data_IF_742580792991
#
_entry.id   IF_742580792991
#
_cell.length_a   1.000
_cell.length_b   1.000
_cell.length_c   1.000
_cell.angle_alpha   90.00
_cell.angle_beta   90.00
_cell.angle_gamma   90.00
#
_symmetry.space_group_name_H-M   'P 1'
#
loop_
_entity.id
_entity.type
_entity.pdbx_description
1 polymer ?
#
# COMPACT_ATOMS: atom_id res chain seq x y z
N UNK A 1 16.51 5.16 -3.51
CA UNK A 1 14.63 5.23 -2.97
C UNK A 1 14.50 5.24 -1.09
N UNK A 2 14.08 6.24 -0.67
CA UNK A 2 13.66 6.31 0.65
C UNK A 2 12.62 5.79 1.44
N UNK A 3 11.44 5.29 1.06
CA UNK A 3 10.12 4.84 1.39
C UNK A 3 10.21 3.42 0.58
N UNK A 4 9.84 2.52 1.69
CA UNK A 4 9.01 1.08 1.17
C UNK A 4 7.87 0.64 1.99
N UNK A 5 6.85 0.24 1.14
CA UNK A 5 5.85 -0.73 2.19
C UNK A 5 6.44 -1.78 2.87
N UNK A 6 5.72 -1.97 4.12
CA UNK A 6 6.17 -2.91 5.09
C UNK A 6 6.05 -4.41 4.89
N UNK A 7 4.78 -4.45 4.19
CA UNK A 7 4.68 -6.06 4.07
C UNK A 7 4.71 -6.58 2.93
N UNK A 8 5.04 -6.24 1.88
CA UNK A 8 5.72 -6.81 1.01
C UNK A 8 7.33 -6.54 0.63
N UNK A 9 8.29 -7.68 0.40
CA UNK A 9 9.39 -7.16 0.63
C UNK A 9 9.79 -7.34 -1.58
N UNK A 10 10.70 -5.90 -1.33
CA UNK A 10 11.18 -5.98 -2.61
C UNK A 10 11.28 -7.07 -3.66
N UNK A 11 10.78 -7.13 -4.83
CA UNK A 11 11.03 -7.52 -5.78
C UNK A 11 11.24 -7.06 -7.01
N UNK A 12 12.70 -7.22 -7.00
CA UNK A 12 14.12 -6.87 -8.00
C UNK A 12 13.47 -7.33 -9.50
N UNK A 13 12.58 -8.04 -9.70
CA UNK A 13 12.35 -8.74 -10.31
C UNK A 13 10.83 -8.07 -11.32
N UNK A 14 10.29 -7.26 -10.93
CA UNK A 14 9.17 -5.98 -11.07
C UNK A 14 9.50 -4.73 -11.14
N UNK A 15 10.39 -4.16 -11.39
CA UNK A 15 10.61 -2.52 -11.80
C UNK A 15 9.18 -1.91 -11.71
N UNK A 16 9.25 -0.78 -11.08
CA UNK A 16 8.16 0.06 -11.19
C UNK A 16 8.35 1.09 -12.37
N UNK A 17 7.48 0.58 -13.73
CA UNK A 17 7.78 0.47 -15.24
C UNK A 17 7.02 1.96 -15.17
N UNK A 18 5.60 2.18 -14.78
CA UNK A 18 4.79 2.98 -15.08
C UNK A 18 5.30 4.44 -14.64
N UNK A 19 5.73 4.28 -13.19
CA UNK A 19 6.41 5.45 -12.47
C UNK A 19 7.28 6.15 -12.99
N UNK A 20 8.46 5.40 -13.24
CA UNK A 20 9.61 5.29 -13.96
C UNK A 20 9.60 5.92 -15.40
N UNK A 21 8.34 5.66 -16.52
CA UNK A 21 7.82 5.71 -17.34
C UNK A 21 7.29 7.49 -17.43
N UNK A 22 6.66 7.21 -16.63
CA UNK A 22 6.14 8.77 -16.52
C UNK A 22 6.81 10.12 -16.35
N UNK A 23 7.70 10.06 -15.11
CA UNK A 23 8.68 10.45 -14.98
C UNK A 23 9.91 11.10 -16.13
N UNK A 24 10.04 10.24 -16.70
CA UNK A 24 10.84 10.01 -18.04
C UNK A 24 9.87 10.59 -19.00
N UNK A 25 8.60 10.85 -19.21
CA UNK A 25 8.04 11.19 -20.17
C UNK A 25 8.21 12.80 -19.93
N UNK A 26 7.67 13.23 -18.65
CA UNK A 26 7.62 14.43 -18.34
C UNK A 26 9.10 15.04 -18.37
N UNK A 27 10.41 14.55 -18.21
CA UNK A 27 10.84 15.07 -18.60
C UNK A 27 11.18 15.36 -19.85
N UNK A 28 11.43 14.36 -20.54
CA UNK A 28 11.78 14.37 -22.32
C UNK A 28 10.74 15.48 -23.26
N UNK A 29 9.41 14.97 -22.56
CA UNK A 29 8.19 16.00 -23.20
C UNK A 29 9.23 17.59 -22.72
N UNK A 30 9.52 17.92 -21.91
CA UNK A 30 9.91 19.20 -21.08
C UNK A 30 11.02 19.72 -21.71
N UNK A 31 11.78 18.60 -22.20
CA UNK A 31 13.81 19.06 -22.46
C UNK A 31 13.79 19.01 -24.41
N UNK A 32 12.43 18.51 -24.85
CA UNK A 32 12.22 18.26 -26.20
C UNK A 32 11.35 19.75 -26.74
N UNK A 33 10.16 19.77 -25.81
CA UNK A 33 9.16 21.21 -26.53
C UNK A 33 9.54 22.30 -25.88
N UNK A 34 10.01 22.55 -25.01
CA UNK A 34 10.30 24.08 -24.60
C UNK A 34 11.16 25.05 -25.46
N UNK A 35 12.72 24.45 -25.75
CA UNK A 35 13.06 25.30 -26.76
C UNK A 35 12.30 25.92 -27.62
N UNK A 36 11.46 24.91 -28.45
CA UNK A 36 11.03 25.52 -29.62
C UNK A 36 9.31 26.70 -29.10
N UNK A 37 9.19 26.11 -28.30
CA UNK A 37 8.03 27.06 -27.56
C UNK A 37 8.52 28.65 -26.90
N UNK A 38 9.81 28.55 -26.69
CA UNK A 38 10.19 29.61 -25.95
C UNK A 38 10.84 30.66 -27.56
N UNK A 39 11.04 29.92 -28.50
CA UNK A 39 11.39 30.98 -29.74
C UNK A 39 9.95 31.27 -30.38
N UNK A 40 8.94 30.65 -30.46
CA UNK A 40 7.54 30.95 -30.82
C UNK A 40 7.28 32.31 -29.73
N UNK A 41 7.48 31.75 -28.17
CA UNK A 41 6.54 33.11 -27.37
C UNK A 41 7.56 34.05 -27.85
N UNK A 42 9.00 34.18 -27.89
CA UNK A 42 9.71 35.40 -28.15
C UNK A 42 8.97 35.99 -29.67
N UNK A 43 8.46 34.95 -30.43
CA UNK A 43 8.30 36.13 -31.65
C UNK A 43 6.82 36.64 -31.60
N UNK A 44 6.16 35.99 -30.59
CA UNK A 44 4.31 36.79 -30.38
C UNK A 44 5.04 37.80 -29.55
N UNK A 45 5.48 37.99 -28.63
CA UNK A 45 5.99 38.67 -27.61
C UNK A 45 6.54 40.33 -28.50
N UNK A 46 7.44 40.01 -29.32
CA UNK A 46 7.89 41.14 -29.86
C UNK A 46 7.07 41.58 -31.07
N UNK A 47 6.17 40.78 -31.92
CA UNK A 47 5.60 40.78 -33.17
C UNK A 47 4.40 41.80 -32.34
N UNK A 48 3.46 40.78 -31.01
CA UNK A 48 1.74 41.88 -30.61
C UNK A 48 2.16 43.23 -30.48
N UNK A 49 2.80 43.66 -29.82
CA UNK A 49 2.94 44.75 -29.05
C UNK A 49 2.95 45.75 -30.61
N UNK A 50 4.08 45.53 -31.51
CA UNK A 50 4.42 46.69 -32.94
C UNK A 50 3.51 46.55 -33.76
N UNK A 51 2.57 45.24 -34.04
CA UNK A 51 1.69 45.12 -34.97
C UNK A 51 0.07 45.12 -34.44
N UNK A 52 -0.70 44.82 -33.55
CA UNK A 52 -1.62 44.29 -33.14
C UNK A 52 -2.20 45.17 -32.02
N UNK A 53 -1.53 45.44 -30.61
CA UNK A 53 -1.66 46.17 -29.74
C UNK A 53 -2.30 47.29 -30.32
N UNK A 54 -1.77 48.41 -30.92
CA UNK A 54 -2.43 49.68 -31.10
C UNK A 54 -3.99 49.58 -31.51
N UNK A 55 -4.09 48.67 -32.28
CA UNK A 55 -5.47 48.20 -32.94
C UNK A 55 -6.54 47.89 -32.46
N UNK A 56 -6.09 46.68 -31.21
CA UNK A 56 -6.97 46.27 -30.15
C UNK A 56 -7.18 47.22 -29.10
N UNK A 57 -6.00 47.39 -28.42
CA UNK A 57 -6.43 48.20 -27.32
C UNK A 57 -7.55 49.39 -27.09
N UNK A 58 -7.64 49.87 -27.97
CA UNK A 58 -8.99 50.65 -27.99
C UNK A 58 -10.21 50.09 -27.58
N UNK A 59 -10.67 48.94 -28.27
CA UNK A 59 -11.85 48.32 -28.57
C UNK A 59 -11.95 47.12 -27.37
N UNK A 60 -10.33 46.78 -26.98
CA UNK A 60 -11.02 45.54 -25.23
C UNK A 60 -11.76 46.49 -24.50
N UNK A 61 -11.75 47.64 -23.87
CA UNK A 61 -12.03 47.74 -22.63
C UNK A 61 -14.09 47.78 -22.61
N UNK A 62 -14.06 47.77 -24.09
CA UNK A 62 -15.71 47.71 -24.47
C UNK A 62 -16.38 46.16 -24.28
N UNK A 63 -14.98 45.29 -24.98
CA UNK A 63 -15.03 43.83 -24.54
C UNK A 63 -14.97 43.13 -23.33
N UNK A 64 -14.65 43.54 -22.49
CA UNK A 64 -14.03 43.40 -20.91
C UNK A 64 -15.64 43.66 -20.36
N UNK A 65 -16.28 45.21 -20.40
CA UNK A 65 -17.55 45.57 -19.77
C UNK A 65 -18.56 44.61 -20.57
N UNK A 66 -18.75 44.07 -21.46
CA UNK A 66 -20.07 43.53 -21.92
C UNK A 66 -19.75 41.65 -21.25
N UNK A 67 -18.35 41.35 -20.96
CA UNK A 67 -18.39 40.28 -20.29
C UNK A 67 -18.11 40.45 -18.42
N UNK A 68 -18.57 41.56 -18.05
CA UNK A 68 -18.58 41.84 -16.49
C UNK A 68 -17.24 41.62 -16.23
N UNK A 69 -16.05 42.00 -16.65
CA UNK A 69 -14.46 41.54 -16.33
C UNK A 69 -14.34 42.83 -15.66
N UNK A 70 -14.55 43.46 -14.65
CA UNK A 70 -13.93 45.03 -14.36
C UNK A 70 -12.81 44.77 -14.05
N UNK A 71 -12.45 44.10 -12.68
CA UNK A 71 -11.21 43.54 -12.06
C UNK A 71 -10.34 43.50 -13.27
N UNK A 72 -10.46 42.87 -13.99
CA UNK A 72 -9.31 42.48 -14.97
C UNK A 72 -9.14 43.67 -15.75
N UNK A 73 -10.37 44.27 -16.58
CA UNK A 73 -9.75 45.63 -17.23
C UNK A 73 -9.22 46.46 -15.89
N UNK A 74 -9.02 46.87 -14.86
CA UNK A 74 -8.87 47.81 -14.09
C UNK A 74 -6.92 47.31 -13.81
N UNK A 75 -7.03 45.90 -14.08
CA UNK A 75 -5.53 45.68 -14.09
C UNK A 75 -4.73 45.70 -15.40
N UNK A 76 -4.88 46.06 -16.31
CA UNK A 76 -4.75 46.08 -17.61
C UNK A 76 -4.13 47.42 -18.28
N UNK A 77 -5.54 48.18 -17.85
CA UNK A 77 -5.18 49.55 -17.95
C UNK A 77 -4.01 50.01 -16.96
N UNK A 78 -4.08 49.76 -15.90
CA UNK A 78 -2.46 50.17 -14.86
C UNK A 78 -1.59 49.17 -16.16
N UNK A 79 -1.26 48.16 -16.58
CA UNK A 79 -0.36 47.38 -17.23
C UNK A 79 0.26 48.11 -18.58
N UNK A 80 -1.22 48.36 -19.30
CA UNK A 80 -0.62 49.75 -20.63
C UNK A 80 -0.41 50.95 -19.84
N UNK A 81 -0.17 51.64 -18.95
CA UNK A 81 0.14 52.84 -18.64
C UNK A 81 1.49 52.63 -18.06
N UNK A 82 1.84 51.36 -17.72
CA UNK A 82 3.04 50.85 -17.06
C UNK A 82 3.97 50.20 -18.13
N UNK A 83 3.43 50.23 -19.26
CA UNK A 83 4.11 49.74 -20.15
C UNK A 83 4.58 48.09 -20.10
N UNK A 84 3.99 47.16 -19.99
CA UNK A 84 3.78 46.36 -19.37
C UNK A 84 3.57 45.35 -20.62
N UNK A 85 3.88 45.67 -21.87
CA UNK A 85 3.37 44.39 -23.15
C UNK A 85 2.97 43.54 -23.03
N UNK A 86 3.93 42.56 -21.56
CA UNK A 86 3.77 41.51 -22.14
C UNK A 86 2.30 40.71 -20.92
N UNK A 87 2.06 41.65 -19.97
CA UNK A 87 0.96 41.05 -19.77
C UNK A 87 -0.19 41.50 -20.49
N UNK A 88 0.01 42.56 -21.01
CA UNK A 88 -1.29 42.63 -22.36
C UNK A 88 -1.14 41.57 -23.36
N UNK A 89 -0.19 41.24 -23.83
CA UNK A 89 0.21 40.01 -25.01
C UNK A 89 -0.74 38.55 -24.61
N UNK A 90 -0.67 38.17 -23.24
CA UNK A 90 -0.92 37.24 -22.92
C UNK A 90 -2.47 36.88 -22.30
N UNK A 91 -3.06 38.48 -21.78
CA UNK A 91 -4.16 38.49 -22.27
C UNK A 91 -5.29 38.49 -23.52
N UNK A 92 -4.66 39.82 -24.10
CA UNK A 92 -5.43 40.05 -25.46
C UNK A 92 -5.13 39.30 -26.88
N UNK A 93 -3.58 39.09 -26.67
CA UNK A 93 -3.30 38.00 -27.98
C UNK A 93 -4.06 36.71 -27.66
N UNK A 94 -4.17 36.05 -26.51
CA UNK A 94 -4.97 34.58 -26.65
C UNK A 94 -6.15 34.86 -26.46
N UNK A 95 -6.95 36.05 -25.99
CA UNK A 95 -8.57 36.06 -25.95
C UNK A 95 -9.37 35.92 -27.54
N UNK A 96 -9.60 34.23 -28.16
CA UNK A 96 -10.19 34.30 -29.14
C UNK A 96 -11.33 34.87 -29.36
N UNK A 97 -12.20 34.76 -28.30
CA UNK A 97 -13.76 35.49 -28.70
C UNK A 97 -13.56 36.90 -28.92
N UNK A 98 -12.37 38.01 -28.28
CA UNK A 98 -12.51 38.68 -28.89
C UNK A 98 -11.83 39.07 -30.38
N UNK A 99 -11.01 38.61 -30.59
CA UNK A 99 -10.27 38.60 -32.18
C UNK A 99 -10.99 37.36 -32.84
N UNK A 100 -12.11 36.70 -32.58
CA UNK A 100 -12.80 36.33 -33.48
C UNK A 100 -14.40 37.33 -33.84
N UNK A 101 -14.45 38.71 -32.75
CA UNK A 101 -15.20 39.36 -32.56
C UNK A 101 -14.95 40.62 -33.61
N UNK A 102 -13.58 41.05 -33.84
CA UNK A 102 -13.38 41.68 -34.58
C UNK A 102 -13.38 41.08 -36.01
N UNK A 103 -12.89 40.02 -36.21
CA UNK A 103 -12.78 39.47 -37.60
C UNK A 103 -14.41 39.20 -37.74
N UNK A 104 -15.34 38.91 -37.90
CA UNK A 104 -16.38 38.85 -37.33
C UNK A 104 -17.21 40.62 -38.60
N UNK A 105 -16.74 41.74 -37.31
CA UNK A 105 -17.97 42.54 -37.28
C UNK A 105 -16.85 43.58 -37.27
N UNK A 106 -15.41 43.70 -37.48
CA UNK A 106 -14.54 44.83 -37.62
C UNK A 106 -14.37 45.50 -38.96
N UNK A 107 -15.33 45.14 -39.90
CA UNK A 107 -15.69 46.18 -41.37
C UNK A 107 -16.40 47.05 -41.04
N UNK A 108 -17.67 47.04 -39.71
CA UNK A 108 -18.19 48.19 -39.26
C UNK A 108 -17.50 49.41 -38.25
N UNK A 109 -16.37 49.09 -37.76
CA UNK A 109 -16.17 49.87 -36.95
C UNK A 109 -14.24 50.33 -37.16
N UNK A 110 -13.32 49.84 -38.11
CA UNK A 110 -12.43 49.91 -38.30
C UNK A 110 -12.38 50.66 -39.73
N UNK A 111 -11.46 51.44 -39.99
CA UNK A 111 -11.07 51.88 -42.03
C UNK A 111 -10.75 50.37 -42.34
N UNK A 112 -11.40 50.20 -43.83
CA UNK A 112 -11.28 49.15 -44.38
C UNK A 112 -9.43 48.16 -44.56
N UNK A 113 -8.39 49.62 -44.77
CA UNK A 113 -6.99 49.45 -45.02
C UNK A 113 -6.56 48.84 -43.71
N UNK A 114 -7.09 49.37 -42.59
CA UNK A 114 -6.52 48.93 -41.38
C UNK A 114 -7.25 47.51 -40.94
N UNK A 115 -8.30 47.18 -41.18
CA UNK A 115 -8.91 46.02 -41.31
C UNK A 115 -8.26 45.07 -42.31
N UNK A 116 -8.03 45.24 -43.30
CA UNK A 116 -7.35 44.20 -44.00
C UNK A 116 -5.78 43.87 -43.55
N UNK A 117 -5.02 44.75 -42.76
CA UNK A 117 -3.51 45.06 -42.23
C UNK A 117 -3.51 44.19 -41.04
N UNK A 118 -4.80 44.71 -40.23
CA UNK A 118 -5.00 44.00 -38.71
C UNK A 118 -5.33 42.14 -39.15
N UNK A 119 -6.07 42.13 -40.26
CA UNK A 119 -6.36 40.61 -40.12
C UNK A 119 -5.31 39.61 -40.92
N UNK A 120 -4.11 40.57 -41.64
CA UNK A 120 -2.79 39.75 -42.00
C UNK A 120 -1.76 39.71 -41.05
N UNK A 121 -1.53 40.52 -40.29
CA UNK A 121 -0.53 40.68 -39.03
C UNK A 121 -1.68 39.48 -37.90
N UNK A 122 -2.92 39.48 -37.99
CA UNK A 122 -3.66 38.62 -36.97
C UNK A 122 -3.32 37.34 -37.31
N UNK A 123 -3.16 36.80 -38.89
CA UNK A 123 -3.75 35.78 -39.23
C UNK A 123 -2.02 35.31 -38.60
N UNK A 124 -0.91 35.58 -38.69
CA UNK A 124 0.81 35.48 -38.89
C UNK A 124 0.30 35.06 -37.27
N UNK A 125 -0.02 35.90 -36.82
CA UNK A 125 0.57 36.26 -35.07
C UNK A 125 -0.49 34.63 -34.68
N UNK A 126 -1.86 34.43 -35.50
CA UNK A 126 -2.66 33.13 -35.18
C UNK A 126 -1.57 31.86 -35.36
N UNK A 127 -0.79 31.83 -36.52
CA UNK A 127 -0.12 30.74 -36.90
C UNK A 127 0.94 30.46 -35.61
N UNK A 128 1.92 31.43 -35.60
CA UNK A 128 2.59 31.24 -34.17
C UNK A 128 1.81 30.95 -32.70
N UNK A 129 0.54 31.39 -32.60
CA UNK A 129 -0.06 31.38 -31.24
C UNK A 129 -0.31 30.01 -31.55
N UNK A 130 -0.97 29.05 -32.11
CA UNK A 130 -1.61 28.08 -32.72
C UNK A 130 -0.82 27.03 -33.00
N UNK A 131 0.43 26.82 -32.88
CA UNK A 131 1.61 25.92 -33.11
C UNK A 131 2.07 26.16 -30.96
N UNK A 132 1.60 26.50 -30.18
CA UNK A 132 2.33 26.59 -29.21
C UNK A 132 1.36 25.52 -28.26
N UNK A 133 1.99 24.49 -27.83
CA UNK A 133 1.95 23.34 -26.80
C UNK A 133 0.57 23.24 -25.80
N UNK A 134 1.13 24.50 -24.95
CA UNK A 134 -0.30 25.22 -23.69
C UNK A 134 -1.37 25.35 -24.87
N UNK A 135 -1.18 26.07 -25.97
CA UNK A 135 -2.88 26.26 -26.96
C UNK A 135 -3.29 25.11 -27.57
N UNK A 136 -2.59 23.44 -27.79
CA UNK A 136 -2.54 22.80 -28.68
C UNK A 136 -3.10 21.67 -28.06
N UNK A 137 -2.49 21.36 -26.57
CA UNK A 137 -2.75 20.17 -25.67
C UNK A 137 -3.16 20.66 -23.95
N UNK A 138 -3.19 22.12 -23.56
CA UNK A 138 -3.62 22.95 -22.72
C UNK A 138 -4.93 22.48 -22.51
N UNK A 139 -5.52 23.02 -21.60
CA UNK A 139 -7.09 22.79 -21.06
C UNK A 139 -7.62 24.56 -21.44
N UNK A 140 -8.76 24.49 -22.21
CA UNK A 140 -8.94 25.99 -22.70
C UNK A 140 -10.03 25.78 -22.17
N UNK A 141 -10.58 27.04 -21.16
CA UNK A 141 -11.68 26.83 -20.57
C UNK A 141 -13.00 26.93 -21.33
N UNK A 142 -12.53 27.70 -22.56
CA UNK A 142 -13.79 28.51 -23.23
C UNK A 142 -14.23 27.32 -25.08
N UNK A 143 -13.06 26.50 -24.70
CA UNK A 143 -13.25 25.39 -25.66
C UNK A 143 -13.55 24.19 -25.67
N UNK A 144 -14.52 23.41 -25.37
CA UNK A 144 -14.57 21.78 -25.12
C UNK A 144 -13.93 21.11 -25.79
N UNK A 145 -12.58 20.40 -25.48
CA UNK A 145 -12.16 19.11 -26.22
C UNK A 145 -11.86 18.59 -24.79
N UNK A 146 -12.40 17.57 -25.37
CA UNK A 146 -12.40 16.40 -23.73
C UNK A 146 -10.57 15.32 -23.79
N UNK A 147 -9.89 15.63 -24.59
CA UNK A 147 -8.69 15.26 -25.01
C UNK A 147 -8.11 16.06 -23.94
N UNK A 148 -8.42 17.22 -23.96
CA UNK A 148 -7.25 18.14 -22.69
C UNK A 148 -7.38 18.20 -21.33
N UNK A 149 -8.68 17.69 -21.02
CA UNK A 149 -8.33 17.25 -19.28
C UNK A 149 -7.32 16.20 -19.21
N UNK A 150 -6.68 15.75 -20.08
CA UNK A 150 -5.89 14.43 -19.79
C UNK A 150 -4.23 15.02 -19.94
N UNK A 151 -4.33 15.98 -21.63
CA UNK A 151 -3.07 15.72 -21.83
C UNK A 151 -2.17 17.55 -21.17
N UNK A 152 -2.85 18.12 -20.53
CA UNK A 152 -2.41 19.02 -19.94
C UNK A 152 -1.35 18.74 -18.79
N UNK A 153 -1.75 18.17 -17.94
CA UNK A 153 -1.05 16.96 -17.08
C UNK A 153 0.58 16.51 -17.38
N UNK A 154 0.41 16.69 -18.68
CA UNK A 154 1.82 16.00 -19.24
C UNK A 154 2.49 17.04 -19.74
N UNK A 155 2.34 18.40 -19.84
CA UNK A 155 2.87 19.86 -20.12
C UNK A 155 3.03 21.01 -18.68
N UNK A 156 4.19 21.42 -18.88
CA UNK A 156 4.50 22.52 -17.39
C UNK A 156 5.44 23.46 -18.74
N UNK A 157 5.64 24.67 -18.03
CA UNK A 157 6.49 25.38 -18.74
C UNK A 157 7.32 25.74 -17.27
N UNK A 158 7.44 25.32 -16.57
CA UNK A 158 8.24 25.44 -15.31
C UNK A 158 9.21 24.15 -15.15
N UNK A 159 10.90 24.30 -15.48
CA UNK A 159 11.50 23.15 -15.07
C UNK A 159 11.71 22.68 -13.32
N UNK A 160 11.09 23.98 -12.48
CA UNK A 160 11.19 23.16 -11.16
C UNK A 160 10.12 22.61 -10.92
N UNK A 161 8.68 22.79 -11.54
CA UNK A 161 7.63 21.93 -11.55
C UNK A 161 7.64 20.70 -11.62
N UNK A 162 7.94 20.78 -12.79
CA UNK A 162 8.17 19.14 -14.14
C UNK A 162 9.17 18.49 -13.37
N UNK A 163 10.49 18.99 -12.24
CA UNK A 163 11.68 18.46 -11.47
C UNK A 163 10.51 17.76 -10.13
N UNK A 164 10.09 18.61 -9.41
CA UNK A 164 9.36 17.83 -8.48
C UNK A 164 8.30 17.18 -8.75
N UNK A 165 7.79 17.21 -9.72
CA UNK A 165 6.34 16.56 -10.08
C UNK A 165 7.08 14.84 -10.15
N UNK A 166 8.75 14.79 -11.17
CA UNK A 166 8.85 13.33 -11.57
C UNK A 166 9.52 13.36 -10.26
N UNK A 167 10.21 13.72 -9.25
CA UNK A 167 10.55 13.40 -8.02
C UNK A 167 9.65 12.99 -7.09
N UNK A 168 8.40 13.40 -7.19
CA UNK A 168 7.11 12.63 -6.35
C UNK A 168 6.64 11.51 -7.28
N UNK A 169 6.72 11.19 -8.14
CA UNK A 169 6.50 10.15 -8.99
C UNK A 169 7.25 8.83 -8.33
N UNK A 170 9.19 9.23 -8.70
CA UNK A 170 9.97 8.69 -8.17
C UNK A 170 9.68 8.23 -6.68
N UNK A 171 9.45 9.59 -6.12
CA UNK A 171 9.25 8.87 -4.18
C UNK A 171 8.05 8.15 -4.03
N UNK A 172 6.53 8.46 -4.50
CA UNK A 172 5.26 8.02 -3.93
C UNK A 172 4.72 7.14 -4.91
N UNK A 173 5.31 7.15 -6.57
CA UNK A 173 4.61 6.63 -7.16
C UNK A 173 5.20 5.10 -7.62
N UNK A 174 6.68 4.94 -7.16
CA UNK A 174 7.12 3.72 -7.11
C UNK A 174 6.61 2.67 -5.84
N UNK A 175 6.32 3.42 -5.02
CA UNK A 175 5.92 2.52 -3.42
C UNK A 175 4.48 2.42 -3.75
N UNK A 176 3.54 3.28 -4.51
CA UNK A 176 2.54 2.79 -5.05
C UNK A 176 2.28 1.84 -5.89
N UNK A 177 3.19 1.81 -6.48
CA UNK A 177 2.89 0.16 -8.29
C UNK A 177 3.42 -0.30 -7.71
N UNK A 178 3.92 -0.68 -6.65
CA UNK A 178 4.80 -1.93 -5.96
C UNK A 178 3.26 -2.31 -4.91
N UNK A 179 2.78 -1.46 -3.96
CA UNK A 179 2.05 -1.85 -3.26
C UNK A 179 0.26 -2.39 -3.64
N UNK A 180 -0.26 -1.33 -5.15
CA UNK A 180 -1.17 -1.78 -5.46
C UNK A 180 -1.27 -1.95 -7.47
N UNK A 181 0.27 -2.06 -7.42
CA UNK A 181 0.29 -2.06 -9.60
C UNK A 181 0.04 -0.82 -9.67
N UNK A 182 0.29 -0.51 -10.98
CA UNK A 182 0.44 0.03 -12.31
C UNK A 182 -1.07 1.02 -12.26
N UNK A 183 -1.96 -0.08 -12.73
CA UNK A 183 -3.30 0.42 -12.91
C UNK A 183 -3.97 1.51 -12.16
N UNK A 184 -3.86 1.33 -10.92
CA UNK A 184 -3.86 1.97 -9.88
C UNK A 184 -3.21 3.67 -9.71
N UNK A 185 -2.01 3.33 -10.04
CA UNK A 185 -1.02 4.63 -10.26
C UNK A 185 -1.45 5.20 -11.20
N UNK A 186 -2.34 4.51 -12.59
CA UNK A 186 -2.28 5.66 -13.88
C UNK A 186 -3.88 5.71 -13.39
N UNK A 187 -4.43 5.37 -12.71
CA UNK A 187 -5.71 5.50 -12.65
C UNK A 187 -6.21 7.07 -11.88
N UNK A 188 -5.33 7.15 -10.13
CA UNK A 188 -4.97 8.11 -9.57
C UNK A 188 -4.53 9.22 -10.67
N UNK A 189 -3.93 9.13 -11.05
CA UNK A 189 -3.02 10.25 -12.64
C UNK A 189 -4.14 10.90 -13.31
N UNK A 190 -4.53 9.71 -13.73
CA UNK A 190 -6.04 10.21 -14.94
C UNK A 190 -7.19 10.66 -14.00
N UNK A 191 -7.59 10.19 -13.34
CA UNK A 191 -8.41 10.87 -12.45
C UNK A 191 -8.51 12.58 -11.46
N UNK A 192 -7.20 11.89 -10.83
CA UNK A 192 -6.38 13.51 -10.85
C UNK A 192 -6.79 14.77 -11.56
N UNK A 193 -6.67 14.56 -12.75
CA UNK A 193 -6.02 15.05 -14.04
C UNK A 193 -7.80 15.88 -13.85
N UNK A 194 -7.83 14.62 -14.55
CA UNK A 194 -9.66 14.94 -15.21
C UNK A 194 -10.57 16.00 -14.01
N UNK A 195 -10.28 15.73 -12.71
CA UNK A 195 -10.74 16.54 -11.64
C UNK A 195 -10.79 17.65 -11.25
N UNK A 196 -9.09 18.02 -11.20
CA UNK A 196 -8.71 18.90 -11.28
C UNK A 196 -8.76 20.34 -12.13
N UNK A 197 -9.10 19.58 -13.62
CA UNK A 197 -9.58 20.02 -14.95
C UNK A 197 -11.02 20.59 -14.75
N UNK A 198 -11.38 19.84 -14.57
CA UNK A 198 -13.31 20.08 -14.36
C UNK A 198 -13.07 21.59 -13.32
N UNK A 199 -12.53 21.33 -12.40
CA UNK A 199 -12.85 22.49 -11.24
C UNK A 199 -12.33 23.67 -11.79
N UNK A 200 -10.88 23.59 -12.74
CA UNK A 200 -10.47 24.70 -13.53
C UNK A 200 -11.64 25.23 -14.44
N UNK A 201 -11.99 24.03 -15.35
CA UNK A 201 -12.80 24.91 -15.99
C UNK A 201 -14.24 25.64 -15.64
N UNK A 202 -14.30 25.13 -14.48
CA UNK A 202 -15.82 25.71 -13.52
C UNK A 202 -15.13 27.25 -12.50
N UNK A 203 -13.98 27.25 -12.06
CA UNK A 203 -13.64 28.38 -11.71
C UNK A 203 -12.64 29.69 -12.22
N UNK A 204 -12.29 28.68 -13.57
CA UNK A 204 -11.98 29.51 -14.58
C UNK A 204 -12.56 30.24 -15.76
N UNK A 205 -13.67 30.08 -15.51
CA UNK A 205 -14.92 29.99 -17.60
C UNK A 205 -14.23 31.21 -18.38
N UNK A 206 -13.36 32.10 -17.61
CA UNK A 206 -13.33 33.20 -18.59
C UNK A 206 -11.76 33.11 -19.16
N UNK A 207 -11.28 32.44 -18.35
CA UNK A 207 -9.97 32.44 -18.48
C UNK A 207 -9.25 32.59 -19.80
N UNK A 208 -8.19 33.35 -20.37
CA UNK A 208 -7.84 33.32 -21.94
C UNK A 208 -6.38 32.32 -21.68
N UNK A 209 -5.92 31.72 -20.83
CA UNK A 209 -4.33 31.19 -20.69
C UNK A 209 -5.18 29.71 -20.33
N UNK A 210 -4.61 28.64 -21.32
CA UNK A 210 -5.27 27.36 -20.51
C UNK A 210 -4.23 26.92 -19.54
N UNK A 211 -4.95 25.97 -18.87
CA UNK A 211 -4.32 25.31 -17.68
C UNK A 211 -3.17 24.12 -18.36
N UNK A 212 -1.75 24.46 -17.81
CA UNK A 212 -1.04 23.71 -17.90
C UNK A 212 -0.14 23.08 -16.70
N UNK A 213 0.34 21.83 -16.54
CA UNK A 213 0.72 21.28 -15.03
C UNK A 213 0.39 19.78 -14.46
N UNK A 214 1.60 19.17 -14.59
CA UNK A 214 0.73 18.21 -13.38
C UNK A 214 0.99 17.81 -11.95
N UNK A 215 0.62 19.04 -11.50
CA UNK A 215 0.37 19.07 -10.29
C UNK A 215 -1.17 18.40 -9.75
N UNK A 216 -1.90 18.74 -10.84
CA UNK A 216 -3.12 18.00 -10.29
C UNK A 216 -3.32 16.44 -10.63
N UNK A 217 -2.78 16.33 -11.23
CA UNK A 217 -2.50 14.76 -11.30
C UNK A 217 -1.57 13.74 -10.08
N UNK A 218 -0.79 14.48 -9.84
CA UNK A 218 0.33 14.30 -8.67
C UNK A 218 -0.31 14.16 -7.16
N UNK A 219 -1.56 15.54 -7.18
CA UNK A 219 -1.96 15.51 -6.01
C UNK A 219 -3.36 14.39 -6.09
N UNK A 220 -3.89 13.83 -7.21
CA UNK A 220 -4.13 12.44 -7.26
C UNK A 220 -3.96 11.34 -6.72
N UNK A 221 -2.42 11.16 -7.13
CA UNK A 221 -1.40 10.16 -6.68
C UNK A 221 -1.17 10.14 -5.32
N UNK A 222 -0.64 11.50 -4.80
CA UNK A 222 -0.74 11.63 -3.20
C UNK A 222 -1.88 11.32 -2.48
N UNK A 223 -3.14 11.45 -3.00
CA UNK A 223 -4.34 11.18 -2.17
C UNK A 223 -4.81 9.42 -2.60
N UNK A 224 -4.36 9.12 -3.21
CA UNK A 224 -4.34 7.41 -3.35
C UNK A 224 -3.09 6.96 -2.66
N UNK A 225 -1.90 7.40 -2.29
CA UNK A 225 -1.08 7.48 -1.11
C UNK A 225 -1.51 7.20 -0.01
N UNK A 226 -1.65 8.31 0.16
CA UNK A 226 -2.31 9.02 1.43
C UNK A 226 -3.52 7.84 2.21
N UNK A 227 -4.29 7.49 1.51
CA UNK A 227 -5.55 6.26 1.75
C UNK A 227 -4.80 4.72 1.52
N UNK A 228 -3.83 4.71 0.54
CA UNK A 228 -3.28 3.20 0.78
C UNK A 228 -2.35 3.16 1.78
N UNK A 229 -1.84 4.14 2.70
CA UNK A 229 -0.57 4.15 3.82
C UNK A 229 -1.46 4.56 5.14
N UNK A 230 -2.52 5.03 5.28
CA UNK A 230 -3.64 5.54 5.72
C UNK A 230 -3.04 4.99 7.29
N UNK A 231 -2.92 3.97 7.61
CA UNK A 231 -2.10 3.55 9.27
C UNK A 231 -0.88 3.60 8.90
N UNK A 232 -0.90 3.87 10.88
CA UNK A 232 0.38 3.78 11.20
C UNK A 232 1.51 2.54 11.21
N UNK A 233 2.65 2.96 10.52
CA UNK A 233 3.52 1.64 10.33
C UNK A 233 3.48 1.14 8.95
N UNK A 234 2.83 1.24 8.44
CA UNK A 234 2.45 1.02 6.82
C UNK A 234 3.81 1.42 5.77
N UNK A 235 4.66 2.28 6.19
CA UNK A 235 5.63 2.58 5.51
C UNK A 235 7.12 1.84 6.62
N UNK A 236 7.94 1.86 5.59
CA UNK A 236 9.54 1.73 6.65
C UNK A 236 10.37 2.59 5.50
N UNK A 237 10.82 3.33 6.15
CA UNK A 237 12.45 4.15 5.80
C UNK A 237 13.42 2.76 5.55
N UNK A 238 14.03 2.80 4.07
CA UNK A 238 15.36 2.40 4.09
C UNK A 238 16.72 2.34 4.42
N UNK A 239 16.95 1.45 5.27
CA UNK A 239 18.17 1.55 6.12
C UNK A 239 17.60 1.65 7.94
N UNK A 240 16.67 1.73 8.31
CA UNK A 240 16.33 2.02 9.39
C UNK A 240 15.06 1.24 10.23
N UNK A 241 14.67 1.20 11.68
CA UNK A 241 13.40 0.90 12.12
C UNK A 241 12.40 1.89 11.93
N UNK A 242 12.59 2.86 11.47
CA UNK A 242 11.24 3.93 11.85
C UNK A 242 10.82 3.56 10.52
N UNK A 243 9.30 2.99 11.41
CA UNK A 243 8.29 3.14 10.39
C UNK A 243 7.16 4.26 11.01
N UNK A 244 7.04 4.64 9.34
CA UNK A 244 6.29 6.00 8.97
C UNK A 244 4.79 5.66 8.68
N UNK A 245 4.05 6.65 8.59
CA UNK A 245 2.25 6.40 8.35
C UNK A 245 2.15 7.54 7.18
N UNK A 246 1.11 7.31 6.56
CA UNK A 246 0.65 8.30 5.25
C UNK A 246 0.50 9.69 5.56
N UNK A 247 0.56 9.87 6.61
CA UNK A 247 0.71 11.24 6.69
C UNK A 247 1.56 12.29 5.92
N UNK A 248 2.62 11.47 5.89
CA UNK A 248 3.73 12.25 5.09
C UNK A 248 3.18 12.71 3.92
N UNK A 249 1.90 11.46 2.93
CA UNK A 249 1.30 12.45 2.10
C UNK A 249 0.49 13.40 2.09
N UNK A 250 0.14 13.71 3.31
CA UNK A 250 -0.82 15.06 3.23
C UNK A 250 0.15 15.67 3.12
N UNK A 251 0.86 15.60 4.14
CA UNK A 251 1.78 17.08 4.45
C UNK A 251 2.73 17.50 2.93
N UNK A 252 2.65 16.58 2.04
CA UNK A 252 3.72 16.88 0.90
C UNK A 252 2.12 17.40 0.06
N UNK A 253 1.10 16.77 0.11
CA UNK A 253 -0.19 17.43 -0.64
C UNK A 253 0.08 18.84 -0.27
N UNK A 254 -0.12 19.45 1.29
CA UNK A 254 -0.03 20.42 1.47
C UNK A 254 1.01 21.60 1.14
N UNK A 255 1.76 20.62 1.29
CA UNK A 255 3.15 21.83 0.68
C UNK A 255 3.37 21.96 -0.91
N UNK A 256 2.66 21.30 -1.44
CA UNK A 256 2.68 21.46 -2.81
C UNK A 256 1.18 22.08 -3.28
N UNK A 257 -0.12 22.07 -2.81
CA UNK A 257 -0.97 23.17 -2.96
C UNK A 257 -0.11 24.51 -2.31
N UNK A 258 0.28 24.57 -1.47
CA UNK A 258 0.54 25.72 -0.63
C UNK A 258 1.61 26.39 -1.84
N UNK A 259 2.50 25.37 -2.45
CA UNK A 259 3.50 26.51 -3.24
C UNK A 259 2.46 26.90 -4.64
N UNK A 260 1.29 25.91 -5.06
CA UNK A 260 1.03 26.35 -5.91
C UNK A 260 0.55 27.67 -5.90
N UNK A 261 -0.69 28.01 -4.66
CA UNK A 261 -1.00 28.93 -4.50
C UNK A 261 -0.67 30.01 -4.35
N UNK A 262 1.37 29.72 -3.77
CA UNK A 262 2.03 31.25 -3.82
C UNK A 262 2.59 31.51 -5.47
N UNK A 263 2.83 30.39 -6.23
CA UNK A 263 3.24 30.69 -7.34
C UNK A 263 2.07 30.90 -8.58
N UNK A 264 0.67 31.08 -8.17
CA UNK A 264 -0.14 31.15 -8.92
C UNK A 264 -1.04 32.67 -8.36
N UNK A 265 0.15 33.63 -8.07
CA UNK A 265 -0.85 35.22 -6.93
C UNK A 265 -2.00 34.58 -5.98
N UNK A 266 -1.87 34.08 -5.50
CA UNK A 266 -2.99 33.35 -4.78
C UNK A 266 -4.34 33.30 -5.00
N UNK A 267 -4.39 32.41 -6.27
CA UNK A 267 -5.72 32.11 -7.04
C UNK A 267 -5.96 30.61 -6.25
N UNK A 268 -7.33 30.77 -5.36
CA UNK A 268 -8.15 29.81 -4.51
C UNK A 268 -8.57 28.45 -5.86
N UNK A 269 -8.73 29.09 -7.17
CA UNK A 269 -9.55 28.19 -8.13
C UNK A 269 -8.61 26.88 -8.22
N UNK A 270 -7.16 27.17 -8.50
CA UNK A 270 -6.19 26.01 -8.58
C UNK A 270 -6.55 25.32 -7.48
N UNK A 271 -6.00 25.76 -6.21
CA UNK A 271 -6.08 25.39 -5.03
C UNK A 271 -7.23 24.25 -4.65
N UNK A 272 -8.97 24.89 -4.94
CA UNK A 272 -9.93 23.55 -4.70
C UNK A 272 -9.80 22.67 -5.98
N UNK A 273 -9.28 23.01 -7.21
CA UNK A 273 -8.97 21.99 -8.49
C UNK A 273 -8.25 20.89 -7.78
N UNK A 274 -6.84 21.65 -7.08
CA UNK A 274 -5.99 20.40 -6.22
C UNK A 274 -6.69 19.67 -5.32
N UNK A 275 -7.17 20.10 -4.40
CA UNK A 275 -8.30 18.90 -3.37
C UNK A 275 -9.57 17.99 -3.65
N UNK A 276 -9.49 18.93 -4.95
CA UNK A 276 -10.80 17.85 -5.72
C UNK A 276 -9.82 16.53 -6.16
N UNK A 277 -8.50 16.87 -7.06
CA UNK A 277 -7.89 15.75 -7.56
C UNK A 277 -7.37 15.00 -5.85
N UNK A 278 -6.93 15.40 -4.85
CA UNK A 278 -6.30 14.80 -3.97
C UNK A 278 -7.65 13.59 -3.22
N UNK A 279 -8.73 14.54 -3.27
CA UNK A 279 -10.33 13.49 -3.01
C UNK A 279 -10.35 12.62 -3.33
N UNK A 280 -10.37 12.90 -4.99
CA UNK A 280 -10.77 11.76 -6.36
C UNK A 280 -9.82 10.60 -5.89
N UNK A 281 -8.14 10.80 -5.70
CA UNK A 281 -6.98 9.49 -5.54
C UNK A 281 -7.45 8.49 -4.38
N UNK A 282 -7.81 9.63 -3.21
CA UNK A 282 -8.53 8.78 -1.96
C UNK A 282 -10.08 7.37 -2.42
N UNK A 283 -10.46 8.34 -3.46
CA UNK A 283 -11.80 7.38 -4.23
C UNK A 283 -11.43 6.45 -5.30
N UNK A 284 -10.31 6.65 -5.48
CA UNK A 284 -9.91 5.81 -6.22
C UNK A 284 -9.39 4.71 -5.41
N UNK A 285 -8.73 5.03 -4.48
CA UNK A 285 -7.81 3.43 -3.80
C UNK A 285 -9.15 2.70 -3.00
N UNK A 286 -10.34 3.26 -2.49
CA UNK A 286 -10.87 2.85 -1.95
C UNK A 286 -11.98 2.23 -2.84
N UNK A 287 -12.28 2.41 -4.62
CA UNK A 287 -12.58 1.72 -5.33
C UNK A 287 -11.76 0.47 -6.29
N UNK A 288 -10.65 0.89 -5.91
CA UNK A 288 -9.48 -0.68 -6.28
C UNK A 288 -9.48 -1.47 -5.34
N UNK A 289 -9.60 -1.06 -3.86
CA UNK A 289 -9.80 -1.96 -2.85
C UNK A 289 -11.52 -2.74 -2.56
N UNK A 290 -11.69 -1.59 -3.24
CA UNK A 290 -13.77 -2.64 -3.90
C UNK A 290 -13.39 -3.84 -4.63
N UNK A 291 -13.20 -3.23 -5.39
CA UNK A 291 -13.09 -4.21 -6.97
C UNK A 291 -11.60 -5.47 -7.04
N UNK A 292 -11.00 -5.28 -6.21
CA UNK A 292 -9.48 -5.90 -6.78
C UNK A 292 -9.43 -6.90 -5.14
N UNK A 293 -9.62 -6.38 -4.29
CA UNK A 293 -9.88 -7.10 -2.84
C UNK A 293 -10.46 -8.23 -2.92
N UNK A 294 -11.71 -8.50 -3.73
CA UNK A 294 -12.81 -9.67 -3.38
C UNK A 294 -11.56 -11.11 -3.99
N UNK A 295 -10.57 -11.23 -4.61
CA UNK A 295 -10.02 -11.90 -4.48
C UNK A 295 -8.64 -12.34 -3.35
N UNK A 296 -8.67 -11.46 -2.94
CA UNK A 296 -7.47 -11.03 -1.60
C UNK A 296 -8.03 -10.83 0.01
N UNK A 297 -8.91 -11.94 0.42
CA UNK A 297 -9.08 -12.06 1.30
C UNK A 297 -8.05 -12.08 2.52
N UNK A 298 -6.66 -11.99 2.67
CA UNK A 298 -5.75 -12.41 3.28
C UNK A 298 -4.84 -11.34 3.30
N UNK A 299 -4.94 -10.53 4.34
CA UNK A 299 -4.16 -9.85 5.18
C UNK A 299 -3.51 -8.71 5.76
N UNK A 300 -4.36 -7.48 5.04
CA UNK A 300 -4.54 -6.39 5.92
C UNK A 300 -5.60 -5.45 6.47
N UNK A 301 -5.37 -5.33 7.95
CA UNK A 301 -6.32 -4.63 8.46
C UNK A 301 -6.94 -5.35 10.01
N UNK A 302 -6.28 -5.72 11.06
CA UNK A 302 -6.78 -6.08 12.05
C UNK A 302 -7.05 -4.46 12.77
N UNK A 303 -8.54 -3.83 11.96
CA UNK A 303 -9.11 -3.05 12.98
C UNK A 303 -10.36 -4.28 13.79
N UNK A 304 -9.97 -4.25 15.72
CA UNK A 304 -10.98 -4.69 16.29
C UNK A 304 -12.10 -3.93 15.97
N UNK A 305 -13.07 -4.20 14.83
CA UNK A 305 -14.19 -3.89 15.30
C UNK A 305 -15.20 -4.99 15.90
N UNK A 306 -15.17 -4.47 17.25
CA UNK A 306 -15.91 -5.85 18.30
C UNK A 306 -17.52 -5.53 17.72
N UNK A 307 -17.79 -6.00 16.58
CA UNK A 307 -19.19 -6.77 16.45
C UNK A 307 -19.51 -7.39 17.95
N UNK A 308 -20.62 -6.78 18.37
CA UNK A 308 -21.24 -7.64 19.38
C UNK A 308 -21.69 -8.73 19.07
N UNK A 309 -21.31 -9.80 20.33
CA UNK A 309 -21.43 -11.26 19.72
C UNK A 309 -21.38 -11.92 18.50
N UNK A 310 -19.84 -12.15 18.72
CA UNK A 310 -19.67 -13.20 17.72
C UNK A 310 -19.20 -15.08 18.49
N UNK A 311 -19.21 -15.40 17.90
CA UNK A 311 -19.65 -16.59 18.76
C UNK A 311 -18.21 -17.08 19.32
N UNK A 312 -17.80 -17.58 20.55
CA UNK A 312 -16.99 -18.32 21.10
C UNK A 312 -15.61 -18.66 20.26
N UNK A 313 -16.57 -19.92 19.50
CA UNK A 313 -15.27 -20.66 18.90
C UNK A 313 -15.00 -19.41 17.70
N UNK A 314 -15.40 -18.53 16.83
CA UNK A 314 -15.08 -17.96 16.09
C UNK A 314 -13.30 -16.51 16.80
N UNK A 315 -13.52 -16.01 17.31
CA UNK A 315 -12.81 -15.75 18.26
C UNK A 315 -11.40 -16.47 18.93
N UNK A 316 -11.88 -17.95 18.99
CA UNK A 316 -10.45 -18.48 19.57
C UNK A 316 -9.78 -18.96 18.21
N UNK A 317 -10.58 -18.64 17.00
CA UNK A 317 -9.68 -19.45 15.63
C UNK A 317 -8.88 -18.04 15.20
N UNK A 318 -9.52 -16.51 15.10
CA UNK A 318 -8.81 -15.63 15.40
C UNK A 318 -7.50 -15.36 16.01
N UNK A 319 -7.83 -15.39 17.42
CA UNK A 319 -6.71 -15.51 18.30
C UNK A 319 -5.57 -16.39 18.23
N UNK A 320 -6.02 -17.79 18.28
CA UNK A 320 -5.19 -18.60 17.55
C UNK A 320 -3.99 -18.80 16.10
N UNK A 321 -5.13 -18.18 15.37
CA UNK A 321 -4.66 -17.67 13.92
C UNK A 321 -3.41 -16.50 14.09
N UNK A 322 -3.68 -15.34 15.10
CA UNK A 322 -2.64 -14.44 15.29
C UNK A 322 -1.65 -14.95 15.95
N UNK A 323 -1.26 -15.71 16.72
CA UNK A 323 -0.61 -16.11 17.51
C UNK A 323 0.72 -17.09 16.67
N UNK A 324 -0.23 -18.03 16.15
CA UNK A 324 0.59 -18.68 15.25
C UNK A 324 1.28 -17.71 13.90
N UNK A 325 0.89 -17.41 13.58
CA UNK A 325 1.24 -15.67 12.69
C UNK A 325 2.31 -15.11 12.71
N UNK A 326 2.38 -14.85 14.40
CA UNK A 326 3.55 -14.36 15.29
C UNK A 326 5.12 -15.67 15.28
N UNK A 327 4.72 -16.56 15.22
CA UNK A 327 5.67 -17.63 14.94
C UNK A 327 6.64 -17.72 13.50
N UNK A 328 5.73 -17.57 13.03
CA UNK A 328 6.11 -17.80 11.09
C UNK A 328 6.77 -16.13 10.75
N UNK A 329 6.01 -14.90 11.48
CA UNK A 329 7.81 -14.01 11.19
C UNK A 329 8.51 -13.68 12.80
N UNK A 330 9.26 -15.16 13.18
CA UNK A 330 9.95 -15.25 13.77
C UNK A 330 9.69 -14.00 15.33
N UNK A 331 8.65 -13.42 15.79
CA UNK A 331 8.14 -12.70 17.13
C UNK A 331 8.07 -14.10 18.20
N UNK A 332 8.79 -14.55 18.59
CA UNK A 332 8.70 -15.69 19.24
C UNK A 332 8.38 -15.48 20.91
N UNK A 333 8.91 -14.11 21.40
CA UNK A 333 8.36 -13.81 22.73
C UNK A 333 7.03 -13.12 22.80
N UNK A 334 6.41 -12.85 21.52
CA UNK A 334 5.54 -12.28 21.90
C UNK A 334 4.00 -13.14 21.68
N UNK A 335 4.50 -14.52 20.35
CA UNK A 335 3.67 -15.72 20.41
C UNK A 335 3.46 -16.22 21.34
N UNK A 336 4.79 -16.47 22.64
CA UNK A 336 4.75 -17.15 23.56
C UNK A 336 3.54 -16.68 24.74
N UNK A 337 4.12 -14.79 24.93
CA UNK A 337 2.47 -14.62 25.48
C UNK A 337 1.67 -14.61 25.46
N UNK A 338 1.33 -14.49 24.20
CA UNK A 338 -0.10 -14.98 23.73
C UNK A 338 -0.72 -16.40 23.47
N UNK A 339 0.00 -17.42 23.43
CA UNK A 339 0.11 -18.41 24.02
C UNK A 339 -0.66 -18.57 25.32
N UNK A 340 -0.05 -18.20 25.80
CA UNK A 340 -0.12 -18.27 27.59
C UNK A 340 -1.40 -17.70 27.79
N UNK A 341 -1.70 -16.30 27.35
CA UNK A 341 -2.86 -15.96 27.48
C UNK A 341 -3.83 -16.85 27.00
N UNK A 342 -3.84 -17.58 25.92
CA UNK A 342 -5.15 -18.10 24.87
C UNK A 342 -4.95 -19.85 25.94
N UNK A 343 -3.61 -20.45 26.66
CA UNK A 343 -4.02 -21.48 27.52
C UNK A 343 -4.83 -21.36 28.78
N UNK A 344 -4.45 -20.13 28.97
CA UNK A 344 -5.59 -19.50 30.09
C UNK A 344 -6.94 -19.73 30.12
N UNK A 345 -7.21 -19.05 29.21
CA UNK A 345 -8.64 -18.92 28.02
C UNK A 345 -9.22 -20.26 27.78
N UNK A 346 -8.36 -20.87 27.06
CA UNK A 346 -9.03 -22.50 26.64
C UNK A 346 -8.26 -23.40 27.43
N UNK A 347 -8.27 -23.55 28.34
CA UNK A 347 -7.51 -25.18 29.17
C UNK A 347 -7.67 -26.57 29.00
N UNK A 348 -8.82 -26.44 27.79
CA UNK A 348 -9.16 -27.66 27.38
C UNK A 348 -8.62 -28.29 26.27
N UNK A 349 -8.36 -27.30 25.44
CA UNK A 349 -7.65 -27.19 24.01
C UNK A 349 -6.34 -27.61 24.41
N UNK A 350 -6.21 -29.03 24.07
CA UNK A 350 -4.85 -29.33 23.81
C UNK A 350 -4.14 -29.13 22.79
N UNK A 351 -4.28 -28.34 21.46
CA UNK A 351 -3.68 -27.87 20.65
C UNK A 351 -2.82 -26.84 20.54
N UNK A 352 -3.13 -26.19 21.92
CA UNK A 352 -2.57 -24.60 22.26
C UNK A 352 -1.20 -25.28 23.15
N UNK A 353 -1.14 -26.49 23.72
CA UNK A 353 0.05 -26.90 24.51
C UNK A 353 0.91 -27.17 24.03
N UNK A 354 0.17 -27.79 22.59
CA UNK A 354 1.79 -28.75 21.87
C UNK A 354 2.28 -27.28 21.27
N UNK A 355 1.60 -26.01 20.77
CA UNK A 355 2.01 -24.73 20.30
C UNK A 355 2.89 -24.15 21.54
N UNK A 356 2.72 -24.44 22.44
CA UNK A 356 3.36 -23.76 23.77
C UNK A 356 5.05 -24.73 23.97
N UNK A 357 4.25 -25.66 23.62
CA UNK A 357 5.68 -26.85 24.05
C UNK A 357 6.58 -27.21 22.76
N UNK A 358 6.14 -26.14 21.61
CA UNK A 358 7.07 -26.19 20.20
C UNK A 358 7.80 -24.99 20.39
N UNK A 359 7.65 -23.87 21.16
CA UNK A 359 8.31 -22.80 21.79
C UNK A 359 9.27 -22.79 22.25
N UNK A 360 8.90 -23.35 23.62
CA UNK A 360 9.61 -23.49 25.05
C UNK A 360 10.53 -24.86 24.85
N UNK A 361 10.68 -25.69 23.68
CA UNK A 361 11.75 -26.88 23.22
C UNK A 361 12.94 -26.29 23.12
N UNK A 362 13.36 -24.70 23.07
CA UNK A 362 14.44 -24.06 23.14
C UNK A 362 14.91 -23.53 24.47
N UNK A 363 14.14 -23.97 25.51
CA UNK A 363 14.59 -23.55 26.73
C UNK A 363 14.10 -24.41 27.86
N UNK A 364 14.88 -26.03 27.78
CA UNK A 364 14.71 -27.17 28.39
C UNK A 364 14.77 -26.90 30.18
N UNK A 365 14.92 -26.22 30.22
CA UNK A 365 15.46 -25.63 32.04
C UNK A 365 14.41 -24.67 32.64
N UNK A 366 13.25 -24.24 32.37
CA UNK A 366 12.22 -23.97 32.47
C UNK A 366 11.38 -25.01 33.04
N UNK A 367 10.76 -24.55 33.63
CA UNK A 367 9.45 -26.16 35.26
C UNK A 367 9.02 -25.63 33.67
N UNK A 368 7.95 -24.86 33.16
CA UNK A 368 7.24 -24.75 32.21
C UNK A 368 7.19 -25.99 31.82
N UNK A 369 8.23 -26.00 30.74
CA UNK A 369 8.77 -27.47 29.65
C UNK A 369 8.49 -28.72 30.04
N UNK A 370 8.87 -29.09 31.38
CA UNK A 370 8.57 -30.42 31.94
C UNK A 370 6.64 -30.26 32.26
N UNK A 371 6.21 -29.32 32.76
CA UNK A 371 4.50 -29.50 32.87
C UNK A 371 3.90 -29.44 31.91
N UNK A 372 4.22 -28.87 30.81
CA UNK A 372 3.73 -28.74 29.24
C UNK A 372 3.96 -30.17 28.68
N UNK A 373 5.45 -31.29 28.85
CA UNK A 373 5.56 -32.32 28.51
C UNK A 373 4.54 -33.37 29.47
N UNK A 374 4.49 -33.31 30.64
CA UNK A 374 3.22 -33.93 31.44
C UNK A 374 1.91 -33.80 30.97
N UNK A 375 1.37 -32.25 30.40
CA UNK A 375 0.37 -32.59 30.06
C UNK A 375 -0.17 -33.24 28.71
N UNK A 376 1.13 -32.96 27.60
CA UNK A 376 1.12 -33.44 26.88
C UNK A 376 0.91 -35.16 26.52
N UNK A 377 1.71 -35.91 27.78
CA UNK A 377 2.10 -37.31 27.80
C UNK A 377 0.84 -37.93 28.24
N UNK A 378 -0.28 -36.79 29.07
CA UNK A 378 -1.88 -37.05 29.59
C UNK A 378 -2.66 -37.22 28.85
N UNK A 379 -2.71 -36.91 27.08
CA UNK A 379 -3.13 -37.35 26.24
C UNK A 379 -4.07 -38.38 26.76
N UNK A 380 -5.44 -38.15 26.20
CA UNK A 380 -6.25 -39.79 25.70
C UNK A 380 -5.76 -40.47 24.20
N UNK A 381 -5.97 -42.20 24.68
CA UNK A 381 -5.57 -42.30 24.04
C UNK A 381 -6.73 -42.84 22.54
N UNK A 382 -5.91 -41.95 21.52
CA UNK A 382 -6.66 -41.68 20.29
C UNK A 382 -5.87 -41.73 19.07
N UNK A 383 -5.92 -41.97 18.25
CA UNK A 383 -4.64 -42.79 16.80
C UNK A 383 -3.38 -41.47 16.50
N UNK A 384 -4.33 -40.65 16.22
CA UNK A 384 -3.90 -39.32 15.77
C UNK A 384 -2.77 -38.85 17.40
N UNK A 385 -3.45 -38.26 18.38
CA UNK A 385 -2.72 -38.15 19.53
C UNK A 385 -1.45 -39.59 20.17
N UNK A 386 -1.82 -40.28 19.25
CA UNK A 386 -0.69 -41.29 19.79
C UNK A 386 1.00 -41.34 19.07
N UNK A 387 0.77 -40.94 17.73
CA UNK A 387 1.70 -40.56 17.07
C UNK A 387 2.16 -38.90 17.66
N UNK A 388 1.55 -38.27 17.83
CA UNK A 388 2.25 -36.89 18.59
C UNK A 388 2.43 -37.04 19.79
N UNK A 389 2.34 -37.80 20.32
CA UNK A 389 2.88 -37.91 21.89
C UNK A 389 4.14 -39.01 21.55
N UNK A 390 4.26 -40.08 20.74
CA UNK A 390 5.51 -40.58 20.09
C UNK A 390 6.74 -39.62 19.60
N UNK A 391 5.76 -38.34 19.03
CA UNK A 391 7.09 -37.46 18.28
C UNK A 391 7.24 -36.70 19.81
N UNK A 392 6.68 -36.08 20.61
CA UNK A 392 6.84 -35.41 22.11
C UNK A 392 7.94 -35.59 22.94
N UNK A 393 7.46 -37.22 22.72
CA UNK A 393 8.19 -38.74 23.60
C UNK A 393 9.95 -38.36 23.02
N UNK A 394 10.12 -38.27 22.22
CA UNK A 394 11.62 -38.62 20.99
C UNK A 394 12.08 -37.08 20.98
N UNK A 395 11.63 -36.19 20.71
CA UNK A 395 12.00 -34.69 21.32
C UNK A 395 12.41 -34.22 22.85
N UNK A 396 11.99 -34.27 23.39
CA UNK A 396 11.31 -34.71 24.92
C UNK A 396 12.38 -35.26 25.48
N UNK A 397 12.72 -36.65 24.82
CA UNK A 397 13.69 -37.95 25.36
C UNK A 397 15.55 -36.87 25.04
N UNK A 398 15.47 -36.03 24.11
CA UNK A 398 16.95 -35.73 23.87
C UNK A 398 17.25 -34.71 24.22
N UNK A 399 16.35 -33.83 24.64
CA UNK A 399 16.25 -31.87 25.40
C UNK A 399 16.40 -31.95 26.70
N UNK A 400 15.21 -32.76 27.35
CA UNK A 400 15.24 -32.48 29.14
C UNK A 400 16.30 -33.06 29.75
N UNK A 401 16.89 -32.30 30.75
CA UNK A 401 17.72 -33.09 32.05
C UNK A 401 17.52 -33.51 32.99
N UNK A 402 16.19 -33.05 33.09
CA UNK A 402 15.65 -33.43 34.53
C UNK A 402 14.91 -34.89 34.48
N UNK A 403 13.94 -35.17 33.55
CA UNK A 403 13.23 -36.27 33.12
C UNK A 403 12.10 -36.52 34.19
N UNK A 404 11.66 -35.38 34.71
CA UNK A 404 10.33 -35.42 35.62
C UNK A 404 8.72 -35.46 35.43
N UNK A 405 8.79 -35.23 34.06
CA UNK A 405 7.68 -35.64 33.49
C UNK A 405 7.54 -37.80 33.22
N UNK A 406 8.85 -38.08 32.93
CA UNK A 406 8.83 -39.47 32.74
C UNK A 406 8.95 -39.85 34.44
N UNK A 407 7.80 -39.98 35.00
CA UNK A 407 7.63 -40.90 36.15
C UNK A 407 6.93 -42.21 35.42
N UNK A 408 7.43 -42.90 36.55
CA UNK A 408 7.20 -44.48 36.43
C UNK A 408 5.68 -44.79 36.11
N UNK A 409 4.84 -43.86 36.16
CA UNK A 409 3.28 -44.38 35.81
C UNK A 409 2.88 -43.85 34.87
N UNK A 410 3.40 -42.93 34.56
CA UNK A 410 3.40 -42.08 32.96
C UNK A 410 4.10 -43.43 31.97
N UNK A 411 5.47 -43.44 32.25
CA UNK A 411 6.43 -44.32 31.39
C UNK A 411 5.56 -45.71 31.18
N UNK A 412 4.75 -46.52 32.22
CA UNK A 412 3.76 -47.61 31.83
C UNK A 412 3.12 -46.96 30.99
N UNK A 413 1.96 -46.30 31.09
CA UNK A 413 0.95 -45.70 30.17
C UNK A 413 1.35 -45.40 28.93
N UNK A 414 2.75 -44.97 28.73
CA UNK A 414 3.05 -44.64 27.02
C UNK A 414 3.88 -46.29 26.88
N UNK A 415 4.18 -46.77 27.50
CA UNK A 415 4.32 -48.18 27.42
C UNK A 415 3.61 -49.01 26.17
N UNK A 416 2.49 -49.07 27.03
CA UNK A 416 1.08 -49.24 26.92
C UNK A 416 0.25 -48.70 25.11
N UNK A 417 0.79 -47.16 25.56
CA UNK A 417 0.19 -46.50 24.15
C UNK A 417 1.38 -46.87 23.03
N UNK A 418 2.45 -46.72 22.94
CA UNK A 418 3.41 -47.13 21.91
C UNK A 418 3.65 -48.46 21.30
N UNK A 419 2.98 -49.59 21.86
CA UNK A 419 2.54 -51.18 21.85
C UNK A 419 1.65 -51.38 20.70
N UNK A 420 0.48 -50.22 21.11
CA UNK A 420 -0.84 -49.95 20.38
C UNK A 420 -0.31 -49.51 18.78
N UNK A 421 0.46 -48.34 18.51
CA UNK A 421 1.05 -48.10 17.68
C UNK A 421 2.15 -48.37 16.91
N UNK A 422 2.35 -50.12 17.05
CA UNK A 422 3.67 -50.93 16.99
C UNK A 422 5.29 -49.53 17.03
N UNK A 423 5.37 -49.23 17.96
CA UNK A 423 6.69 -48.48 18.33
C UNK A 423 7.19 -48.84 19.26
N UNK A 424 7.39 -50.78 18.80
CA UNK A 424 8.15 -51.38 20.02
C UNK A 424 9.67 -51.09 20.58
N UNK A 425 10.32 -50.36 19.95
CA UNK A 425 11.51 -49.93 20.07
C UNK A 425 11.66 -48.84 21.84
N UNK A 426 10.44 -47.81 21.06
CA UNK A 426 9.88 -46.79 22.36
C UNK A 426 9.73 -47.39 23.34
N UNK A 427 8.10 -48.28 23.20
CA UNK A 427 7.54 -49.41 23.95
C UNK A 427 8.49 -49.94 25.28
N UNK A 428 9.76 -50.66 24.56
CA UNK A 428 10.47 -51.31 25.71
C UNK A 428 11.27 -50.56 25.74
N UNK A 429 11.94 -49.73 25.52
CA UNK A 429 12.60 -48.56 26.24
C UNK A 429 12.09 -47.45 27.27
N UNK A 430 10.82 -47.34 27.07
CA UNK A 430 10.20 -46.70 28.25
C UNK A 430 9.53 -47.99 29.36
N UNK A 431 9.35 -48.76 29.15
CA UNK A 431 8.48 -50.28 29.98
C UNK A 431 10.20 -50.31 30.82
N UNK A 432 11.43 -50.01 30.46
CA UNK A 432 13.03 -50.62 31.12
C UNK A 432 13.07 -49.59 32.09
N UNK A 433 12.79 -48.29 31.72
CA UNK A 433 12.89 -46.70 32.20
C UNK A 433 12.03 -46.95 33.97
N UNK A 434 10.69 -47.52 33.41
CA UNK A 434 9.92 -47.40 34.42
C UNK A 434 10.44 -48.65 35.23
N UNK A 435 11.08 -50.13 35.26
CA UNK A 435 11.52 -50.84 36.05
C UNK A 435 12.67 -50.20 37.06
N UNK A 436 13.65 -49.62 36.77
CA UNK A 436 14.74 -48.75 37.39
C UNK A 436 13.89 -48.36 38.53
N UNK A 437 12.85 -48.14 38.52
CA UNK A 437 12.09 -47.50 39.87
C UNK A 437 11.98 -48.39 40.84
N UNK A 438 11.91 -48.12 42.00
CA UNK A 438 11.74 -48.91 43.35
C UNK A 438 10.55 -48.79 43.66
N UNK A 439 9.40 -47.68 42.99
CA UNK A 439 8.17 -48.28 43.31
C UNK A 439 7.12 -49.11 42.55
N UNK A 440 6.61 -50.11 43.25
CA UNK A 440 5.35 -51.23 42.56
C UNK A 440 4.34 -50.40 42.27
N UNK A 441 3.97 -50.68 40.84
CA UNK A 441 2.71 -50.08 40.16
C UNK A 441 1.72 -50.78 39.92
N UNK A 442 0.33 -50.82 40.36
CA UNK A 442 -0.59 -52.07 39.75
C UNK A 442 -0.36 -52.15 38.37
N UNK A 443 -0.10 -50.84 37.28
CA UNK A 443 0.02 -50.71 35.98
C UNK A 443 0.77 -51.52 35.03
N UNK A 444 1.76 -51.82 36.37
CA UNK A 444 3.39 -53.07 35.68
C UNK A 444 3.16 -54.20 34.78
N UNK A 445 1.74 -54.59 35.62
CA UNK A 445 1.20 -55.85 35.02
C UNK A 445 0.49 -55.95 33.46
N UNK A 446 -0.26 -54.79 33.90
CA UNK A 446 -1.41 -54.52 32.73
C UNK A 446 -0.05 -54.31 31.55
N UNK A 447 0.86 -53.79 31.76
CA UNK A 447 2.09 -52.62 30.55
C UNK A 447 2.57 -53.79 30.10
N UNK A 448 2.82 -55.09 31.07
CA UNK A 448 3.39 -55.78 30.44
C UNK A 448 2.94 -56.96 29.90
N UNK A 449 1.69 -57.49 29.93
CA UNK A 449 0.62 -57.92 29.28
C UNK A 449 0.31 -57.73 27.81
N UNK A 450 0.09 -55.90 27.86
CA UNK A 450 -0.01 -55.29 26.68
C UNK A 450 1.06 -55.82 25.26
N UNK A 451 2.69 -55.51 25.86
CA UNK A 451 3.59 -55.51 25.67
C UNK A 451 3.83 -56.96 24.67
N UNK A 452 3.53 -58.08 25.75
CA UNK A 452 3.56 -59.47 25.28
C UNK A 452 2.40 -59.32 23.84
N UNK A 453 1.24 -59.58 24.61
CA UNK A 453 0.31 -59.20 23.36
C UNK A 453 0.73 -58.52 21.91
N UNK A 454 1.16 -57.76 22.23
CA UNK A 454 1.52 -56.84 21.18
C UNK A 454 3.05 -57.69 20.28
N UNK A 455 3.65 -58.41 21.14
CA UNK A 455 5.00 -58.96 20.54
C UNK A 455 4.70 -60.18 19.85
N UNK A 456 3.53 -60.82 20.62
CA UNK A 456 2.82 -62.03 19.87
C UNK A 456 2.40 -61.54 18.79
N UNK A 457 1.46 -60.76 18.52
CA UNK A 457 1.01 -60.33 17.22
C UNK A 457 2.17 -60.34 16.07
N UNK A 458 2.94 -59.76 16.17
CA UNK A 458 4.36 -59.63 15.32
C UNK A 458 4.78 -61.16 15.26
N UNK A 459 4.58 -62.06 15.63
CA UNK A 459 5.14 -63.00 15.69
C UNK A 459 6.87 -63.26 16.08
N UNK A 460 7.08 -62.53 17.46
CA UNK A 460 7.86 -62.67 18.48
C UNK A 460 8.04 -62.79 19.05
N UNK A 461 7.97 -64.57 19.09
CA UNK A 461 7.27 -65.12 20.20
C UNK A 461 8.72 -65.68 21.39
N UNK A 462 10.19 -65.18 21.20
CA UNK A 462 11.56 -65.02 22.45
C UNK A 462 10.82 -63.72 23.65
N UNK A 463 10.01 -62.34 22.74
CA UNK A 463 10.10 -61.05 23.22
C UNK A 463 8.69 -61.49 24.06
N UNK A 464 7.56 -61.78 23.79
CA UNK A 464 6.45 -61.79 24.27
C UNK A 464 6.55 -63.08 25.36
N UNK A 465 7.39 -64.14 25.10
CA UNK A 465 7.58 -64.75 26.56
C UNK A 465 8.53 -64.02 27.85
N UNK A 466 9.12 -63.63 27.45
CA UNK A 466 9.70 -62.55 28.25
C UNK A 466 8.65 -61.30 28.98
N UNK A 467 7.92 -60.47 28.37
CA UNK A 467 7.17 -59.78 29.31
C UNK A 467 5.71 -60.57 29.44
N UNK A 468 5.49 -61.76 29.69
CA UNK A 468 4.28 -63.05 30.02
C UNK A 468 5.39 -63.04 31.42
N UNK A 469 5.93 -63.89 31.36
CA UNK A 469 6.62 -64.06 32.85
C UNK A 469 6.99 -62.68 33.84
N UNK A 470 7.05 -61.37 33.59
CA UNK A 470 7.44 -60.28 34.13
C UNK A 470 5.85 -60.07 34.36
N UNK A 471 4.46 -60.22 33.89
CA UNK A 471 3.48 -60.11 34.21
C UNK A 471 2.86 -60.85 35.13
N UNK A 472 3.16 -62.34 35.26
CA UNK A 472 2.59 -63.73 35.84
C UNK A 472 3.74 -63.08 37.62
N UNK A 473 4.88 -63.23 37.13
CA UNK A 473 5.80 -63.56 38.15
C UNK A 473 6.01 -62.41 39.16
N UNK A 474 6.24 -61.02 38.48
CA UNK A 474 6.19 -59.47 39.07
C UNK A 474 8.17 -59.55 38.64
N UNK A 475 8.26 -58.79 39.01
CA UNK A 475 9.59 -58.31 38.86
C UNK A 475 10.22 -59.12 40.09
N UNK A 476 11.18 -60.34 39.39
CA UNK A 476 12.21 -60.37 40.39
C UNK A 476 13.19 -59.03 40.56
N UNK A 477 13.24 -58.84 41.71
CA UNK A 477 14.99 -58.48 42.06
C UNK A 477 15.56 -59.36 41.91
N UNK A 478 16.72 -58.87 40.42
CA UNK A 478 17.98 -59.40 40.80
C UNK A 478 18.76 -58.70 41.27
N UNK A 479 18.83 -59.07 43.04
CA UNK A 479 20.34 -58.82 43.60
C UNK A 479 21.60 -58.40 42.65
#
# INVERSE_FOLDING_TARGET
>A
MLLAPTDKPFDYRQPPRLSLGLAALLLVLFAWLTPSDNERMKFINDFYPQHLLKVEWPLYPTHLLQSQQTATLEKLKIAYEQHEDHVLVEQLGFDRDFSDSISANGQDFLDPDVFSQWQQDRQQFNQERDHLRSVVLGLDPQRFRPITYFTYAFLDNNSLNVLASAMLLLLVGMVIEWAMGSGALLSAWLVGSLCAGISFSITHLHSVTPLIGSTGAISGVLGLAFMCFRHANSLTVLGTTTKLGGWIFLGLFIMLAALTFLNSQFDIGLVIGLVAAFVSGIVVCIAYRRWFSQDNHIEEEQQLIIHEEMPADELYRHELHSALLKISQMQFSAAERQLRELAEKYPQDKRILEHCYHLLKFKPLELEFEELACGLFALPNQPAANHLVLNIYNDYKRRSKTFVALDSDTCLQLAMRFARIQAFKEAEEIFKRSMESKRSSTLLKKAALALSQAFAAQQQEKRAEYYQRIATEGVKSSS
#
